data_IF_066906473361
#
_entry.id   IF_066906473361
#
_cell.length_a   1.000
_cell.length_b   1.000
_cell.length_c   1.000
_cell.angle_alpha   90.00
_cell.angle_beta   90.00
_cell.angle_gamma   90.00
#
_symmetry.space_group_name_H-M   'P 1'
#
loop_
_entity.id
_entity.type
_entity.pdbx_description
1 polymer ?
#
# COMPACT_ATOMS: atom_id res chain seq x y z
N UNK A 1 -21.52 -7.56 1.42
CA UNK A 1 -20.93 -6.48 0.92
C UNK A 1 -20.89 -5.63 1.37
N UNK A 2 -19.39 -5.23 1.67
CA UNK A 2 -18.75 -3.99 2.46
C UNK A 2 -18.84 -2.76 1.23
N UNK A 3 -19.33 -1.52 2.00
CA UNK A 3 -18.45 -0.47 0.71
C UNK A 3 -17.06 0.66 1.53
N UNK A 4 -16.51 0.90 0.89
CA UNK A 4 -15.33 1.70 0.99
C UNK A 4 -15.77 3.10 0.78
N UNK A 5 -14.44 4.56 2.02
CA UNK A 5 -15.27 5.87 1.28
C UNK A 5 -13.72 5.73 0.05
N UNK A 6 -13.05 5.15 -0.06
CA UNK A 6 -12.03 4.89 -1.81
C UNK A 6 -13.25 5.65 -2.63
N UNK A 7 -12.81 6.67 -3.72
CA UNK A 7 -13.01 6.72 -4.70
C UNK A 7 -13.35 6.03 -5.54
N UNK A 8 -14.31 5.89 -6.20
CA UNK A 8 -15.17 4.51 -6.75
C UNK A 8 -15.56 5.35 -8.33
N UNK A 9 -15.71 4.80 -9.73
CA UNK A 9 -16.00 5.37 -10.44
C UNK A 9 -15.93 3.97 -11.80
N UNK A 10 -15.70 4.68 -13.16
CA UNK A 10 -15.64 3.20 -14.24
C UNK A 10 -13.69 3.01 -14.25
N UNK A 11 -13.04 3.71 -14.12
CA UNK A 11 -11.41 3.35 -13.95
C UNK A 11 -11.58 3.75 -12.63
N UNK A 12 -11.40 3.85 -11.17
CA UNK A 12 -11.43 4.31 -9.89
C UNK A 12 -12.27 3.09 -9.04
N UNK A 13 -11.06 2.45 -8.05
CA UNK A 13 -12.05 1.84 -7.26
C UNK A 13 -10.52 1.27 -6.32
N UNK A 14 -10.92 0.32 -5.43
CA UNK A 14 -9.89 -0.46 -4.62
C UNK A 14 -9.47 -1.34 -5.76
N UNK A 15 -7.43 -1.29 -6.36
CA UNK A 15 -7.26 -2.13 -6.62
C UNK A 15 -6.04 -3.15 -5.68
N UNK A 16 -6.16 -2.59 -4.37
CA UNK A 16 -5.12 -3.49 -3.58
C UNK A 16 -5.38 -3.76 -2.32
N UNK A 17 -5.26 -4.69 -1.28
CA UNK A 17 -6.05 -5.00 -0.17
C UNK A 17 -4.39 -5.63 0.63
N UNK A 18 -4.67 -5.32 2.15
CA UNK A 18 -3.80 -6.43 2.92
C UNK A 18 -4.32 -6.19 4.27
N UNK A 19 -4.12 -7.46 4.86
CA UNK A 19 -4.46 -7.84 6.44
C UNK A 19 -3.68 -8.36 6.83
N UNK A 20 -3.62 -7.67 8.22
CA UNK A 20 -2.51 -8.52 9.44
C UNK A 20 -2.74 -8.94 10.14
N UNK A 21 -3.98 -9.18 10.50
CA UNK A 21 -5.19 -10.31 11.49
C UNK A 21 -6.45 -10.26 10.69
N UNK A 22 -6.95 -10.96 11.56
CA UNK A 22 -8.67 -10.92 10.97
C UNK A 22 -9.40 -9.87 11.09
N UNK A 23 -8.90 -9.19 11.75
CA UNK A 23 -9.36 -7.82 12.27
C UNK A 23 -9.32 -6.65 11.55
N UNK A 24 -7.79 -6.57 11.04
CA UNK A 24 -7.22 -5.27 10.63
C UNK A 24 -6.53 -5.08 9.43
N UNK A 25 -7.11 -4.34 8.27
CA UNK A 25 -6.29 -4.48 6.94
C UNK A 25 -6.44 -2.94 6.71
N UNK A 26 -6.12 -2.96 5.10
CA UNK A 26 -6.24 -1.65 4.39
C UNK A 26 -6.58 -1.65 2.95
N UNK A 27 -7.02 -1.16 2.89
CA UNK A 27 -7.59 -1.07 1.38
C UNK A 27 -6.76 0.38 0.39
N UNK A 28 -6.93 0.13 -0.61
CA UNK A 28 -5.61 1.29 -1.22
C UNK A 28 -6.17 0.87 -2.97
N UNK A 29 -6.44 2.20 -3.71
CA UNK A 29 -6.70 2.18 -5.10
C UNK A 29 -6.52 3.48 -5.28
N UNK A 30 -7.78 4.30 -6.14
CA UNK A 30 -8.04 5.69 -6.83
C UNK A 30 -7.66 5.73 -8.25
N UNK A 31 -7.59 5.88 -8.82
CA UNK A 31 -8.33 6.65 -10.24
C UNK A 31 -6.90 6.25 -11.21
N UNK A 32 -7.29 4.93 -11.77
CA UNK A 32 -5.68 4.09 -12.45
C UNK A 32 -5.36 4.70 -13.23
N UNK A 33 -6.23 5.69 -14.47
CA UNK A 33 -5.93 6.15 -15.55
C UNK A 33 -5.14 7.39 -15.18
N UNK A 34 -4.83 8.29 -14.00
CA UNK A 34 -4.42 9.27 -13.70
C UNK A 34 -3.57 9.14 -13.02
N UNK A 35 -1.67 9.28 -13.39
CA UNK A 35 -0.94 8.98 -12.73
C UNK A 35 -0.75 10.15 -11.67
N UNK A 36 -1.26 11.24 -11.79
CA UNK A 36 -0.91 12.65 -11.54
C UNK A 36 -1.99 13.17 -10.25
N UNK A 37 -3.26 12.26 -10.42
CA UNK A 37 -4.69 12.33 -9.43
C UNK A 37 -3.96 12.11 -8.18
N UNK A 38 -4.49 13.18 -7.11
CA UNK A 38 -3.95 13.20 -6.03
C UNK A 38 -5.44 13.48 -4.84
N UNK A 39 -6.56 13.00 -5.52
CA UNK A 39 -7.40 12.71 -4.70
C UNK A 39 -7.38 12.07 -2.94
N UNK A 40 -7.77 12.82 -2.21
CA UNK A 40 -7.49 12.14 -0.75
C UNK A 40 -8.25 10.65 -0.58
N UNK A 41 -8.90 10.27 -1.21
CA UNK A 41 -9.99 9.25 -0.93
C UNK A 41 -8.92 7.75 -1.78
N UNK A 42 -7.72 7.71 -1.22
CA UNK A 42 -7.26 6.70 -2.00
C UNK A 42 -7.03 5.20 -0.89
N UNK A 43 -6.97 5.78 0.65
CA UNK A 43 -6.51 4.52 1.12
C UNK A 43 -7.11 4.60 2.51
N UNK A 44 -8.35 3.49 2.87
CA UNK A 44 -9.00 3.24 4.20
C UNK A 44 -8.39 2.42 4.93
N UNK A 45 -8.91 2.33 6.32
CA UNK A 45 -8.43 0.89 6.92
C UNK A 45 -9.97 0.70 7.66
N UNK A 46 -9.28 -0.95 8.25
CA UNK A 46 -10.90 -1.24 9.19
C UNK A 46 -10.01 -1.88 10.00
N UNK A 47 -10.67 -1.72 11.40
CA UNK A 47 -10.68 -2.72 12.39
C UNK A 47 -11.60 -3.74 12.93
N UNK A 48 -12.56 -4.04 12.03
CA UNK A 48 -13.36 -4.84 12.30
C UNK A 48 -13.90 -6.02 11.28
N UNK A 49 -12.40 -6.51 11.09
CA UNK A 49 -12.62 -7.19 9.62
C UNK A 49 -12.82 -7.03 8.07
N UNK A 50 -13.41 -5.84 7.69
CA UNK A 50 -13.67 -5.19 6.73
C UNK A 50 -15.01 -5.02 6.70
N UNK A 51 -15.59 -4.56 7.79
CA UNK A 51 -17.38 -4.36 8.05
C UNK A 51 -17.46 -2.95 8.01
N UNK A 52 -16.08 -2.07 8.30
CA UNK A 52 -16.44 -0.71 8.32
C UNK A 52 -15.21 -0.20 7.89
N UNK A 53 -15.22 0.97 6.93
CA UNK A 53 -14.05 1.39 6.73
C UNK A 53 -13.41 2.66 7.08
N UNK A 54 -12.28 3.16 7.25
CA UNK A 54 -12.21 4.81 7.60
C UNK A 54 -11.09 5.12 6.14
N UNK A 55 -10.98 6.59 6.28
CA UNK A 55 -9.84 7.24 5.47
C UNK A 55 -8.81 7.46 6.16
N UNK A 56 -7.25 6.89 5.31
CA UNK A 56 -6.28 7.67 5.99
C UNK A 56 -5.86 8.51 5.05
N UNK A 57 -4.35 9.00 5.33
CA UNK A 57 -4.09 9.64 5.05
C UNK A 57 -3.56 8.65 3.18
N UNK A 58 -3.26 9.60 2.29
CA UNK A 58 -2.69 8.84 0.86
C UNK A 58 -1.36 8.69 0.80
N UNK A 59 -0.42 7.79 0.16
CA UNK A 59 0.62 7.30 -0.29
C UNK A 59 1.24 9.24 -0.20
N UNK A 60 2.55 9.43 -0.35
CA UNK A 60 2.82 10.80 -0.28
C UNK A 60 3.26 11.05 -1.99
N UNK A 61 3.18 9.32 -3.12
CA UNK A 61 3.31 9.61 -4.42
C UNK A 61 1.77 9.83 -5.10
N UNK A 62 1.69 10.55 -6.16
CA UNK A 62 0.47 10.57 -7.15
C UNK A 62 0.07 9.69 -7.46
N UNK A 63 -1.34 9.68 -8.28
CA UNK A 63 -1.74 8.23 -8.79
C UNK A 63 -2.72 7.37 -7.98
N UNK A 64 -2.87 6.31 -8.36
CA UNK A 64 -3.62 5.56 -7.86
C UNK A 64 -2.58 4.51 -6.95
N UNK A 65 -3.02 3.56 -5.89
CA UNK A 65 -2.26 2.41 -5.72
C UNK A 65 -2.50 1.26 -6.09
N UNK A 66 -1.08 0.68 -6.65
CA UNK A 66 -1.41 -0.36 -7.53
C UNK A 66 -1.16 -2.09 -6.62
N UNK A 67 -0.43 -1.79 -5.63
CA UNK A 67 -0.20 -2.70 -4.83
C UNK A 67 -0.04 -2.49 -3.54
N UNK A 68 -0.21 -3.33 -2.10
CA UNK A 68 0.18 -3.20 -1.18
C UNK A 68 0.19 -4.32 -0.36
N UNK A 69 1.74 -4.34 0.71
CA UNK A 69 1.57 -5.69 1.50
C UNK A 69 2.02 -5.29 2.38
N UNK A 70 1.66 -6.23 3.36
CA UNK A 70 1.61 -5.92 5.06
C UNK A 70 3.48 -6.60 5.29
N UNK A 71 3.80 -6.38 5.96
CA UNK A 71 5.22 -6.71 6.69
C UNK A 71 5.37 -7.75 7.40
N UNK A 72 5.66 -9.50 7.11
CA UNK A 72 5.38 -10.00 8.19
C UNK A 72 6.25 -9.86 9.29
N UNK A 73 5.90 -9.95 10.71
CA UNK A 73 6.31 -9.92 11.90
C UNK A 73 6.67 -8.61 11.92
N UNK A 74 5.92 -7.50 11.59
CA UNK A 74 5.97 -5.95 11.99
C UNK A 74 4.20 -5.78 12.16
N UNK A 75 2.88 -5.92 12.67
CA UNK A 75 2.06 -5.61 12.55
C UNK A 75 1.49 -4.19 12.50
N UNK A 76 1.05 -3.95 11.53
CA UNK A 76 0.31 -2.96 11.07
C UNK A 76 1.50 -1.96 10.10
N UNK A 77 2.64 -2.29 9.86
CA UNK A 77 3.33 -1.59 8.78
C UNK A 77 3.11 -2.45 7.56
N UNK A 78 3.11 -1.65 6.40
CA UNK A 78 2.72 -1.52 5.06
C UNK A 78 3.37 -0.93 4.29
N UNK A 79 3.54 -1.58 2.79
CA UNK A 79 4.23 -1.00 1.68
C UNK A 79 2.93 -0.58 0.69
N UNK A 80 2.96 0.38 -0.21
CA UNK A 80 2.42 0.74 -0.80
C UNK A 80 3.29 1.13 -1.85
N UNK A 81 2.73 0.67 -3.52
CA UNK A 81 3.46 1.06 -4.51
C UNK A 81 2.48 1.75 -5.64
N UNK A 82 2.74 2.18 -6.81
CA UNK A 82 1.94 2.66 -7.47
C UNK A 82 2.59 3.44 -8.91
N UNK A 83 1.79 4.01 -9.63
CA UNK A 83 2.58 4.94 -10.84
C UNK A 83 4.12 6.06 -10.84
N UNK A 84 4.08 6.39 -9.70
CA UNK A 84 4.94 7.34 -9.31
C UNK A 84 6.12 7.17 -8.04
N UNK A 85 5.62 5.66 -7.19
CA UNK A 85 7.00 5.85 -6.33
C UNK A 85 6.32 4.40 -5.27
N UNK A 86 6.88 4.44 -4.47
CA UNK A 86 6.98 3.21 -3.09
C UNK A 86 6.87 3.79 -1.80
N UNK A 87 6.05 3.82 -1.11
CA UNK A 87 6.13 4.53 0.20
C UNK A 87 6.18 2.84 1.30
N UNK A 88 5.86 3.52 2.42
CA UNK A 88 6.13 2.71 3.77
C UNK A 88 5.17 3.30 4.64
N UNK A 89 4.15 2.59 5.52
CA UNK A 89 3.70 3.22 6.61
C UNK A 89 4.04 2.39 8.17
N UNK A 90 4.59 2.52 9.22
CA UNK A 90 4.86 2.23 10.04
C UNK A 90 3.43 2.33 10.54
N UNK A 91 3.43 1.02 11.25
CA UNK A 91 1.97 1.06 12.52
C UNK A 91 1.58 2.45 13.37
N UNK A 92 0.36 2.79 13.35
CA UNK A 92 -0.10 3.79 13.76
C UNK A 92 0.43 5.05 12.89
N UNK A 93 1.31 5.15 12.44
CA UNK A 93 1.72 6.47 11.67
C UNK A 93 0.67 6.98 11.14
N UNK A 94 0.39 8.83 10.87
CA UNK A 94 -0.42 8.86 10.30
C UNK A 94 -0.23 9.91 9.14
N UNK A 95 1.35 9.36 8.22
CA UNK A 95 2.10 10.25 7.61
C UNK A 95 2.63 9.22 6.85
N UNK A 96 2.49 9.03 5.31
CA UNK A 96 3.39 7.48 4.39
C UNK A 96 5.16 8.50 4.76
N UNK A 97 6.39 7.28 4.64
CA UNK A 97 7.39 7.69 4.07
C UNK A 97 7.41 7.40 2.78
N UNK A 98 8.35 7.53 1.93
CA UNK A 98 8.82 7.52 0.54
C UNK A 98 10.15 7.23 0.46
N UNK A 99 10.50 5.79 0.08
CA UNK A 99 11.38 4.96 -0.01
C UNK A 99 11.63 5.41 -1.69
N UNK A 100 10.72 5.36 -2.96
CA UNK A 100 11.16 5.69 -4.28
C UNK A 100 10.28 5.99 -5.15
N UNK A 101 10.55 7.00 -6.11
CA UNK A 101 10.03 7.45 -6.86
C UNK A 101 9.81 6.88 -7.88
N UNK A 102 10.18 5.52 -8.37
CA UNK A 102 9.99 4.54 -9.38
C UNK A 102 8.42 4.02 -9.38
N UNK A 103 8.52 4.12 -10.92
CA UNK A 103 7.22 3.34 -11.02
C UNK A 103 6.89 1.83 -10.29
N UNK A 104 5.99 1.47 -9.93
CA UNK A 104 5.84 -0.42 -9.77
C UNK A 104 4.67 -1.14 -9.65
N UNK A 105 4.55 -1.73 -10.10
CA UNK A 105 3.29 -2.92 -10.24
C UNK A 105 2.33 -3.47 -8.99
N UNK A 106 3.88 -4.02 -8.74
CA UNK A 106 3.45 -4.81 -7.32
C UNK A 106 4.22 -4.90 -6.60
N UNK A 107 3.90 -5.51 -4.80
CA UNK A 107 4.94 -5.43 -3.50
C UNK A 107 4.44 -6.89 -2.90
N UNK A 108 5.57 -7.84 -2.94
CA UNK A 108 4.83 -9.18 -1.62
C UNK A 108 6.24 -9.10 -0.79
N UNK A 109 6.23 -9.54 0.03
CA UNK A 109 6.90 -10.78 1.55
C UNK A 109 6.89 -11.62 1.42
N UNK A 110 8.06 -12.11 1.45
CA UNK A 110 7.87 -13.37 2.33
C UNK A 110 8.20 -13.34 4.08
N UNK A 111 9.17 -12.43 4.08
CA UNK A 111 9.49 -12.67 5.60
C UNK A 111 9.98 -10.71 5.99
N UNK A 112 9.76 -10.33 6.77
CA UNK A 112 9.91 -9.10 7.13
C UNK A 112 11.45 -8.32 6.49
N UNK A 113 12.66 -9.39 6.24
CA UNK A 113 14.00 -8.73 5.63
C UNK A 113 14.02 -9.20 4.24
N UNK A 114 12.50 -10.21 3.64
CA UNK A 114 12.34 -10.57 1.94
C UNK A 114 11.11 -9.90 1.60
N UNK A 115 11.19 -8.89 1.11
CA UNK A 115 10.01 -8.57 0.17
C UNK A 115 10.88 -7.70 -1.28
N UNK A 116 9.72 -7.68 -1.69
CA UNK A 116 10.22 -7.23 -3.39
C UNK A 116 9.59 -6.56 -4.08
N UNK A 117 9.62 -5.42 -4.76
CA UNK A 117 8.30 -4.85 -5.24
C UNK A 117 9.17 -5.10 -6.69
N UNK A 118 8.11 -5.22 -8.07
CA UNK A 118 8.15 -5.12 -9.06
C UNK A 118 7.72 -4.03 -10.29
N UNK A 119 7.95 -3.78 -11.21
CA UNK A 119 7.62 -3.06 -12.16
C UNK A 119 8.42 -2.58 -13.23
N UNK A 120 7.99 -1.35 -14.54
CA UNK A 120 8.32 -1.61 -15.62
C UNK A 120 9.72 -1.45 -16.26
N UNK A 121 9.40 -2.46 -16.82
CA UNK A 121 11.13 -2.35 -17.81
C UNK A 121 11.80 -3.76 -16.86
N UNK A 122 11.23 -4.34 -16.55
CA UNK A 122 11.54 -5.80 -15.68
C UNK A 122 12.59 -5.41 -14.38
N UNK A 123 11.90 -4.11 -13.87
CA UNK A 123 11.98 -3.90 -12.43
C UNK A 123 12.18 -4.29 -11.23
N UNK A 124 12.90 -5.26 -10.55
CA UNK A 124 12.74 -5.83 -9.22
C UNK A 124 13.61 -5.15 -7.96
N UNK A 125 12.95 -4.96 -6.82
CA UNK A 125 14.00 -4.20 -6.05
C UNK A 125 13.29 -4.63 -4.99
N UNK A 126 14.55 -5.26 -4.09
CA UNK A 126 14.44 -5.39 -2.58
C UNK A 126 13.58 -5.19 -1.46
N UNK A 127 13.34 -5.49 -0.74
CA UNK A 127 12.85 -4.63 0.37
C UNK A 127 13.27 -5.25 1.40
N UNK A 128 14.00 -4.49 2.77
CA UNK A 128 14.39 -5.10 4.05
C UNK A 128 13.86 -4.10 5.19
N UNK A 129 13.12 -4.91 6.47
CA UNK A 129 13.02 -4.30 7.20
C UNK A 129 13.30 -4.89 8.72
N UNK A 130 14.08 -3.95 9.25
CA UNK A 130 15.30 -4.71 10.58
C UNK A 130 16.53 -4.51 10.37
N UNK A 131 17.32 -4.98 11.11
CA UNK A 131 19.01 -4.55 11.10
C UNK A 131 19.35 -5.94 9.83
N UNK A 132 20.50 -5.59 9.60
CA UNK A 132 21.05 -6.72 8.58
C UNK A 132 21.09 -8.03 9.85
N UNK A 133 21.02 -9.45 9.31
CA UNK A 133 21.12 -10.81 9.73
C UNK A 133 22.37 -10.61 10.17
N UNK A 134 22.58 -10.93 11.80
CA UNK A 134 23.92 -10.99 12.65
C UNK A 134 24.35 -12.34 11.99
N UNK A 135 25.69 -12.38 12.08
CA UNK A 135 26.25 -13.56 11.53
C UNK A 135 26.93 -14.12 12.54
#
# INVERSE_FOLDING_TARGET
>A
VASTPVVSGRASGIAALAFWSDRNGMALGGRLLDANDRSDSVAAVTDDGGLTWRVIARPSFSGAVYGVAAVPGLDGYVVAVGPKGLDWLPAGARAWTNASADAFWSVGFASRNAGWAVGPGGRIVHIAFGPPLAN
#
